data_IF_364832264583
#
_entry.id   IF_364832264583
#
_cell.length_a   1.000
_cell.length_b   1.000
_cell.length_c   1.000
_cell.angle_alpha   90.00
_cell.angle_beta   90.00
_cell.angle_gamma   90.00
#
_symmetry.space_group_name_H-M   'P 1'
#
loop_
_entity.id
_entity.type
_entity.pdbx_description
1 polymer ?
#
# COMPACT_ATOMS: atom_id res chain seq x y z
N UNK A 1 -61.56 52.15 -17.91
CA UNK A 1 -62.30 51.09 -18.63
C UNK A 1 -63.65 51.37 -18.49
N UNK A 2 -64.49 50.75 -19.45
CA UNK A 2 -66.08 50.70 -18.95
C UNK A 2 -66.02 48.88 -18.70
N UNK A 3 -66.98 48.48 -17.70
CA UNK A 3 -66.96 47.13 -17.73
C UNK A 3 -68.52 47.36 -18.63
N UNK A 4 -68.08 45.55 -18.68
CA UNK A 4 -69.59 44.73 -19.76
C UNK A 4 -71.45 46.00 -18.88
N UNK A 5 -71.12 45.80 -17.35
CA UNK A 5 -72.52 46.03 -16.22
C UNK A 5 -72.72 47.70 -16.95
N UNK A 6 -71.04 48.54 -16.89
CA UNK A 6 -71.51 49.58 -17.07
C UNK A 6 -71.72 50.49 -18.59
N UNK A 7 -71.59 49.33 -20.00
CA UNK A 7 -71.95 49.38 -21.13
C UNK A 7 -73.60 49.20 -20.78
N UNK A 8 -74.09 48.32 -19.90
CA UNK A 8 -75.62 47.90 -20.17
C UNK A 8 -76.43 49.01 -19.48
N UNK A 9 -75.68 49.76 -17.97
CA UNK A 9 -76.44 50.75 -17.57
C UNK A 9 -76.52 51.92 -18.06
N UNK A 10 -75.99 52.11 -19.43
CA UNK A 10 -75.69 53.37 -20.31
C UNK A 10 -77.35 54.23 -20.65
N UNK A 11 -77.57 54.93 -20.05
CA UNK A 11 -78.34 56.06 -21.03
C UNK A 11 -78.14 57.22 -21.38
N UNK A 12 -78.91 57.13 -22.11
CA UNK A 12 -78.56 58.61 -23.80
C UNK A 12 -80.25 59.39 -23.10
N UNK A 13 -79.71 60.96 -23.40
CA UNK A 13 -80.49 61.77 -23.40
C UNK A 13 -81.24 61.46 -24.94
N UNK A 14 -82.66 61.74 -24.61
CA UNK A 14 -83.88 62.15 -25.92
C UNK A 14 -83.72 62.83 -26.51
N UNK A 15 -83.61 63.01 -27.86
CA UNK A 15 -83.65 64.35 -28.44
C UNK A 15 -83.64 63.94 -30.28
N UNK A 16 -83.32 64.70 -31.34
CA UNK A 16 -83.66 64.28 -32.60
C UNK A 16 -82.40 63.74 -32.67
N UNK A 17 -82.35 62.66 -33.31
CA UNK A 17 -81.29 61.45 -33.17
C UNK A 17 -81.82 60.20 -33.85
N UNK A 18 -80.84 59.28 -33.74
CA UNK A 18 -81.03 58.24 -33.87
C UNK A 18 -82.16 57.02 -33.37
N UNK A 19 -82.60 55.89 -34.17
CA UNK A 19 -83.60 55.21 -33.81
C UNK A 19 -83.14 54.51 -32.38
N UNK A 20 -83.94 54.91 -32.06
CA UNK A 20 -83.48 53.93 -30.40
C UNK A 20 -84.11 52.44 -30.25
N UNK A 21 -84.35 51.64 -31.38
CA UNK A 21 -84.35 50.45 -31.25
C UNK A 21 -83.42 49.86 -31.93
N UNK A 22 -82.76 50.60 -32.83
CA UNK A 22 -81.69 50.54 -33.92
C UNK A 22 -80.40 50.28 -32.64
N UNK A 23 -80.79 51.51 -32.11
CA UNK A 23 -79.29 51.43 -31.03
C UNK A 23 -79.08 50.99 -30.16
N UNK A 24 -80.39 50.51 -29.40
CA UNK A 24 -80.47 49.48 -28.19
C UNK A 24 -80.40 48.04 -28.72
N UNK A 25 -80.57 47.47 -30.16
CA UNK A 25 -79.75 46.05 -30.80
C UNK A 25 -78.37 46.61 -31.04
N UNK A 26 -77.95 47.15 -31.48
CA UNK A 26 -76.21 47.58 -31.56
C UNK A 26 -75.92 47.12 -30.09
N UNK A 27 -76.41 47.71 -29.10
CA UNK A 27 -75.69 48.09 -28.04
C UNK A 27 -75.52 47.00 -27.34
N UNK A 28 -77.31 45.68 -27.50
CA UNK A 28 -76.74 44.30 -26.78
C UNK A 28 -76.05 43.32 -28.06
N UNK A 29 -75.18 44.08 -28.92
CA UNK A 29 -74.71 43.47 -29.55
C UNK A 29 -73.32 43.32 -29.31
N UNK A 30 -72.87 44.64 -28.90
CA UNK A 30 -71.64 45.33 -28.13
C UNK A 30 -71.43 45.02 -27.08
N UNK A 31 -72.28 44.86 -26.51
CA UNK A 31 -72.47 44.13 -24.51
C UNK A 31 -72.03 42.50 -25.30
N UNK A 32 -72.76 41.72 -25.65
CA UNK A 32 -72.30 39.96 -25.89
C UNK A 32 -71.11 39.71 -26.44
N UNK A 33 -70.09 40.94 -27.06
CA UNK A 33 -69.09 40.42 -27.82
C UNK A 33 -68.11 41.16 -27.35
N UNK A 34 -67.97 42.29 -25.91
CA UNK A 34 -67.40 42.73 -25.29
C UNK A 34 -67.38 41.89 -23.77
N UNK A 35 -68.38 41.12 -23.33
CA UNK A 35 -68.63 40.30 -22.19
C UNK A 35 -67.59 39.04 -22.79
N UNK A 36 -67.51 38.42 -23.84
CA UNK A 36 -66.46 37.38 -24.52
C UNK A 36 -65.50 37.90 -24.36
N UNK A 37 -65.16 39.11 -24.79
CA UNK A 37 -63.95 39.63 -25.11
C UNK A 37 -62.96 39.61 -23.74
N UNK A 38 -64.14 39.90 -22.86
CA UNK A 38 -63.49 40.37 -21.35
C UNK A 38 -63.40 38.74 -20.79
N UNK A 39 -64.01 37.98 -20.65
CA UNK A 39 -63.53 36.79 -20.44
C UNK A 39 -63.05 36.45 -20.74
N UNK A 40 -62.30 36.01 -22.41
CA UNK A 40 -61.20 35.62 -23.04
C UNK A 40 -59.68 36.19 -22.36
N UNK A 41 -60.04 37.50 -22.35
CA UNK A 41 -58.88 38.47 -21.66
C UNK A 41 -58.42 37.69 -20.04
N UNK A 42 -59.48 37.09 -19.07
CA UNK A 42 -59.16 37.30 -17.78
C UNK A 42 -58.64 35.23 -17.88
N UNK A 43 -59.18 34.89 -18.82
CA UNK A 43 -58.47 33.55 -19.08
C UNK A 43 -57.84 33.34 -19.58
N UNK A 44 -56.94 34.47 -20.79
CA UNK A 44 -55.48 34.65 -20.99
C UNK A 44 -54.71 35.19 -19.80
N UNK A 45 -55.32 35.87 -19.17
CA UNK A 45 -54.50 36.30 -17.84
C UNK A 45 -54.01 35.65 -17.27
N UNK A 46 -54.97 34.99 -16.45
CA UNK A 46 -54.84 33.44 -15.48
C UNK A 46 -53.73 32.84 -16.50
N UNK A 47 -53.91 32.46 -17.44
CA UNK A 47 -52.97 31.60 -17.90
C UNK A 47 -51.35 32.06 -18.43
N UNK A 48 -51.37 32.99 -18.78
CA UNK A 48 -50.35 33.64 -18.72
C UNK A 48 -49.51 33.84 -16.97
N UNK A 49 -50.21 33.60 -15.72
CA UNK A 49 -49.69 33.88 -14.43
C UNK A 49 -49.43 32.55 -14.49
N UNK A 50 -50.30 31.55 -14.58
CA UNK A 50 -49.81 29.93 -14.36
C UNK A 50 -48.63 29.81 -15.00
N UNK A 51 -48.56 30.00 -16.12
CA UNK A 51 -47.26 29.92 -16.98
C UNK A 51 -46.08 30.46 -16.78
N UNK A 52 -45.99 31.50 -15.87
CA UNK A 52 -45.09 32.42 -15.34
C UNK A 52 -44.91 32.06 -14.56
N UNK A 53 -45.78 31.62 -13.53
CA UNK A 53 -45.37 30.85 -12.19
C UNK A 53 -44.55 29.14 -12.54
N UNK A 54 -44.84 28.74 -13.28
CA UNK A 54 -43.92 27.45 -13.95
C UNK A 54 -42.35 27.67 -14.62
N UNK A 55 -42.72 28.42 -15.15
CA UNK A 55 -41.42 29.57 -15.47
C UNK A 55 -40.32 29.97 -14.62
N UNK A 56 -41.10 30.49 -13.35
CA UNK A 56 -40.07 30.95 -12.15
C UNK A 56 -39.38 29.89 -11.43
N UNK A 57 -40.56 28.35 -11.28
CA UNK A 57 -40.07 27.37 -10.42
C UNK A 57 -38.79 26.78 -11.63
N UNK A 58 -38.90 26.64 -12.69
CA UNK A 58 -38.32 25.63 -13.17
C UNK A 58 -36.76 27.04 -13.72
N UNK A 59 -36.89 27.79 -13.68
CA UNK A 59 -35.51 28.76 -13.47
C UNK A 59 -34.87 28.74 -12.07
N UNK A 60 -35.79 28.47 -11.16
CA UNK A 60 -35.49 27.83 -9.66
C UNK A 60 -34.79 26.75 -9.43
N UNK A 61 -35.32 26.15 -10.22
CA UNK A 61 -34.40 24.21 -10.36
C UNK A 61 -33.23 23.96 -11.18
N UNK A 62 -33.11 25.15 -12.31
CA UNK A 62 -32.03 25.03 -13.04
C UNK A 62 -30.92 25.99 -12.34
N UNK A 63 -31.42 27.20 -11.54
CA UNK A 63 -30.18 27.61 -10.90
C UNK A 63 -29.75 26.68 -9.70
N UNK A 64 -30.69 25.46 -9.31
CA UNK A 64 -30.31 25.14 -7.87
C UNK A 64 -28.83 23.67 -8.77
N UNK A 65 -29.82 23.28 -9.87
CA UNK A 65 -28.86 22.04 -10.57
C UNK A 65 -27.77 22.70 -10.93
N UNK A 66 -27.15 23.89 -11.92
CA UNK A 66 -26.14 24.56 -11.82
C UNK A 66 -24.96 24.94 -10.79
N UNK A 67 -25.60 24.85 -9.66
CA UNK A 67 -25.57 25.28 -8.57
C UNK A 67 -24.55 23.58 -7.70
N UNK A 68 -25.49 22.81 -8.10
CA UNK A 68 -25.10 21.12 -7.43
C UNK A 68 -24.04 20.45 -8.55
N UNK A 69 -23.84 21.27 -10.01
CA UNK A 69 -22.95 20.47 -10.85
C UNK A 69 -21.91 21.26 -10.44
N UNK A 70 -21.66 22.63 -10.03
CA UNK A 70 -20.64 23.22 -9.91
C UNK A 70 -20.17 22.70 -8.49
N UNK A 71 -20.83 22.30 -7.77
CA UNK A 71 -20.31 22.09 -6.25
C UNK A 71 -20.00 20.30 -6.49
N UNK A 72 -20.27 19.35 -7.29
CA UNK A 72 -19.93 17.95 -7.59
C UNK A 72 -18.69 18.52 -8.10
N UNK A 73 -18.50 19.12 -9.47
CA UNK A 73 -16.97 19.45 -9.83
C UNK A 73 -16.16 19.69 -9.68
N UNK A 74 -16.52 20.72 -8.22
CA UNK A 74 -15.55 21.34 -7.21
C UNK A 74 -15.22 20.03 -6.72
N UNK A 75 -15.93 19.24 -5.88
CA UNK A 75 -15.89 18.11 -4.59
C UNK A 75 -14.82 17.15 -5.61
N UNK A 76 -14.97 16.53 -7.06
CA UNK A 76 -14.41 15.70 -8.02
C UNK A 76 -13.03 16.13 -8.01
N UNK A 77 -13.08 17.55 -8.00
CA UNK A 77 -11.10 18.02 -8.24
C UNK A 77 -10.79 17.83 -7.29
N UNK A 78 -11.22 18.24 -6.12
CA UNK A 78 -10.54 18.60 -4.40
C UNK A 78 -10.22 16.77 -4.18
N UNK A 79 -11.20 15.80 -4.27
CA UNK A 79 -11.28 14.57 -4.25
C UNK A 79 -9.65 14.24 -5.35
N UNK A 80 -9.96 14.57 -6.43
CA UNK A 80 -8.35 14.19 -7.15
C UNK A 80 -7.35 14.88 -6.47
N UNK A 81 -7.37 15.67 -6.16
CA UNK A 81 -6.07 16.14 -5.55
C UNK A 81 -5.59 16.15 -4.36
N UNK A 82 -6.46 15.78 -3.15
CA UNK A 82 -6.05 14.80 -1.84
C UNK A 82 -5.72 13.44 -2.44
N UNK A 83 -6.51 13.32 -3.19
CA UNK A 83 -5.85 11.22 -3.37
C UNK A 83 -4.69 11.77 -4.25
N UNK A 84 -3.90 13.15 -5.05
CA UNK A 84 -2.56 12.87 -5.96
C UNK A 84 -1.77 13.14 -4.47
N UNK A 85 -1.98 14.00 -3.57
CA UNK A 85 -1.06 14.27 -2.34
C UNK A 85 -1.12 13.34 -1.81
N UNK A 86 -2.05 12.17 -1.19
CA UNK A 86 -1.83 11.61 -0.79
C UNK A 86 -0.93 10.10 -1.13
N UNK A 87 -1.01 9.77 -2.21
CA UNK A 87 -0.29 8.66 -3.25
C UNK A 87 1.08 9.36 -3.44
N UNK A 88 1.67 11.01 -3.45
CA UNK A 88 2.61 11.28 -3.67
C UNK A 88 3.39 11.03 -2.02
N UNK A 89 2.89 11.36 -1.19
CA UNK A 89 3.21 11.16 0.59
C UNK A 89 3.10 9.70 0.38
N UNK A 90 2.63 8.71 0.01
CA UNK A 90 3.32 7.59 0.34
C UNK A 90 4.16 6.85 -0.28
N UNK A 91 4.32 7.54 -1.83
CA UNK A 91 5.72 7.16 -2.53
C UNK A 91 6.86 7.73 -1.50
N UNK A 92 7.22 9.11 -1.41
CA UNK A 92 8.00 9.58 -0.76
C UNK A 92 8.32 8.87 0.71
N UNK A 93 7.48 8.68 1.50
CA UNK A 93 7.07 7.77 2.74
C UNK A 93 8.34 6.13 2.43
N UNK A 94 7.79 5.26 1.27
CA UNK A 94 8.09 3.98 0.98
C UNK A 94 9.33 4.18 0.71
N UNK A 95 9.72 5.29 -0.10
CA UNK A 95 11.57 5.71 -0.28
C UNK A 95 12.20 6.42 0.76
N UNK A 96 11.87 6.89 1.13
CA UNK A 96 12.27 7.22 2.54
C UNK A 96 12.96 5.73 3.55
N UNK A 97 11.36 5.00 3.78
CA UNK A 97 11.93 3.40 4.31
C UNK A 97 12.62 2.99 3.35
N UNK A 98 12.86 3.01 2.02
CA UNK A 98 13.58 1.85 1.49
C UNK A 98 15.10 2.34 1.27
N UNK A 99 15.38 3.72 1.71
CA UNK A 99 16.82 4.11 2.22
C UNK A 99 16.94 3.82 3.59
N UNK A 100 16.38 4.01 4.56
CA UNK A 100 16.75 3.93 6.04
C UNK A 100 17.07 2.04 6.05
N UNK A 101 16.30 1.42 5.10
CA UNK A 101 16.54 -0.34 5.28
C UNK A 101 17.85 -0.50 4.18
N UNK A 102 18.44 0.11 3.44
CA UNK A 102 19.42 -0.30 2.41
C UNK A 102 20.75 0.50 3.52
N UNK A 103 20.43 1.81 3.90
CA UNK A 103 21.14 2.13 4.76
C UNK A 103 21.66 1.47 5.96
N UNK A 104 21.35 0.78 6.64
CA UNK A 104 21.02 -0.23 7.98
C UNK A 104 22.05 -1.32 7.51
N UNK A 105 21.84 -1.93 6.19
CA UNK A 105 21.75 -2.85 5.46
C UNK A 105 23.58 -2.40 5.34
N UNK A 106 23.56 -1.80 4.51
CA UNK A 106 24.95 -0.96 4.29
C UNK A 106 25.93 -1.55 5.42
N UNK A 107 25.33 -0.56 6.55
CA UNK A 107 26.20 -0.56 7.78
C UNK A 107 26.17 -1.97 8.48
N UNK A 108 25.10 -2.35 9.10
CA UNK A 108 25.82 -3.78 9.42
C UNK A 108 26.49 -4.58 7.87
N UNK A 109 26.81 -4.73 6.46
CA UNK A 109 27.47 -5.25 5.80
C UNK A 109 28.71 -4.92 6.27
N UNK A 110 28.71 -3.37 6.26
CA UNK A 110 30.35 -2.65 7.03
C UNK A 110 30.91 -3.63 7.84
N UNK A 111 30.16 -3.94 8.85
CA UNK A 111 30.74 -4.29 10.28
C UNK A 111 30.73 -5.70 10.17
N UNK A 112 30.13 -6.64 9.44
CA UNK A 112 30.59 -8.13 9.35
C UNK A 112 31.79 -7.89 8.04
N UNK A 113 31.81 -7.26 7.28
CA UNK A 113 32.70 -7.20 6.54
C UNK A 113 34.42 -6.83 7.64
N UNK A 114 34.00 -5.75 8.60
CA UNK A 114 35.21 -5.52 9.24
C UNK A 114 35.40 -6.76 10.45
N UNK A 115 34.66 -7.02 11.05
CA UNK A 115 34.62 -8.71 11.98
C UNK A 115 35.23 -9.39 10.75
N UNK A 116 35.00 -10.10 9.58
CA UNK A 116 35.73 -11.04 8.82
C UNK A 116 37.01 -10.69 9.08
N UNK A 117 37.66 -9.26 8.48
CA UNK A 117 39.12 -8.74 8.43
C UNK A 117 39.28 -9.09 9.96
N UNK A 118 38.76 -8.52 10.68
CA UNK A 118 39.79 -8.57 12.16
C UNK A 118 39.67 -10.28 12.56
N UNK A 119 38.82 -11.38 11.87
CA UNK A 119 39.30 -12.63 12.43
C UNK A 119 40.03 -13.16 11.61
N UNK A 120 40.31 -13.18 10.08
CA UNK A 120 41.01 -13.32 9.20
C UNK A 120 43.00 -12.73 10.07
N UNK A 121 42.90 -12.02 10.47
CA UNK A 121 44.40 -11.42 10.96
C UNK A 121 44.46 -12.24 11.97
N UNK A 122 43.61 -12.74 13.06
CA UNK A 122 44.16 -13.34 14.53
C UNK A 122 43.79 -14.31 14.03
N UNK A 123 43.37 -15.18 13.30
CA UNK A 123 43.78 -16.31 12.31
C UNK A 123 45.14 -16.71 12.20
N UNK A 124 45.38 -15.72 11.03
CA UNK A 124 47.02 -15.35 10.32
C UNK A 124 48.26 -15.31 11.72
N UNK A 125 47.35 -14.53 12.85
CA UNK A 125 48.62 -14.15 14.14
C UNK A 125 48.85 -15.70 15.12
N UNK A 126 47.84 -15.92 15.23
CA UNK A 126 47.72 -17.37 15.81
C UNK A 126 48.08 -18.70 15.18
N UNK A 127 48.17 -18.59 13.65
CA UNK A 127 49.37 -19.58 13.16
C UNK A 127 50.25 -19.32 13.13
N UNK A 128 50.56 -18.13 12.84
CA UNK A 128 52.32 -17.60 13.64
C UNK A 128 52.74 -17.82 14.43
N UNK A 129 52.30 -17.10 15.90
CA UNK A 129 52.30 -18.16 16.76
C UNK A 129 52.63 -19.56 16.81
N UNK A 130 52.15 -20.18 16.72
CA UNK A 130 51.31 -21.99 16.71
C UNK A 130 53.08 -22.44 16.13
N UNK A 131 53.42 -21.74 14.32
CA UNK A 131 54.04 -22.25 13.99
C UNK A 131 56.03 -22.02 14.78
N UNK A 132 55.74 -20.26 15.40
CA UNK A 132 56.93 -20.17 16.19
C UNK A 132 57.07 -21.19 17.15
N UNK A 133 55.71 -21.65 18.04
CA UNK A 133 55.76 -22.35 19.47
C UNK A 133 56.20 -23.64 18.91
N UNK A 134 55.71 -23.91 17.91
CA UNK A 134 56.29 -25.36 17.17
C UNK A 134 57.61 -25.68 16.77
N UNK A 135 58.89 -24.49 16.27
CA UNK A 135 59.71 -23.89 15.31
C UNK A 135 60.73 -24.41 17.34
N UNK A 136 60.26 -23.27 18.26
CA UNK A 136 60.53 -23.83 19.33
C UNK A 136 61.12 -25.16 20.06
N UNK A 137 59.96 -25.61 20.07
CA UNK A 137 60.10 -27.33 20.44
C UNK A 137 60.65 -28.03 19.79
N UNK A 138 60.72 -28.41 18.31
CA UNK A 138 61.91 -28.35 17.58
C UNK A 138 63.28 -28.39 17.96
N UNK A 139 63.75 -26.79 17.80
CA UNK A 139 65.12 -26.41 18.33
C UNK A 139 65.12 -27.13 19.93
N UNK A 140 64.31 -26.93 20.88
CA UNK A 140 64.28 -27.71 22.09
C UNK A 140 64.71 -29.09 21.85
N UNK A 141 64.03 -29.95 21.24
CA UNK A 141 64.59 -31.49 20.71
C UNK A 141 65.79 -31.33 20.10
N UNK A 142 66.14 -30.38 19.02
CA UNK A 142 67.69 -30.47 18.19
C UNK A 142 68.53 -29.70 19.73
N UNK A 143 68.32 -29.15 21.02
CA UNK A 143 69.52 -29.06 21.35
C UNK A 143 70.10 -29.88 22.43
N UNK A 144 71.40 -29.88 22.95
CA UNK A 144 71.87 -30.66 23.16
C UNK A 144 71.50 -30.94 24.57
N UNK A 145 70.55 -30.63 24.91
CA UNK A 145 69.85 -30.72 26.49
C UNK A 145 68.52 -32.07 26.10
N UNK A 146 68.72 -32.64 25.10
CA UNK A 146 67.85 -33.56 24.44
C UNK A 146 68.39 -34.72 24.80
N UNK A 147 70.11 -34.62 24.18
CA UNK A 147 70.50 -35.61 23.87
C UNK A 147 70.62 -36.74 25.57
N UNK A 148 69.36 -37.70 26.00
CA UNK A 148 70.00 -38.42 26.63
C UNK A 148 71.00 -38.88 26.58
N UNK A 149 71.82 -38.93 28.23
CA UNK A 149 73.20 -39.04 27.96
C UNK A 149 73.49 -40.52 28.44
N UNK A 150 73.33 -41.34 27.31
CA UNK A 150 74.28 -43.04 26.69
C UNK A 150 74.59 -43.53 27.85
N UNK A 151 75.35 -42.81 28.55
CA UNK A 151 76.10 -42.87 30.22
C UNK A 151 75.39 -43.91 31.23
N UNK A 152 74.18 -43.51 31.57
CA UNK A 152 73.21 -44.29 32.62
C UNK A 152 71.93 -44.89 31.35
N UNK A 153 72.37 -45.45 30.39
CA UNK A 153 71.37 -46.87 29.58
C UNK A 153 72.34 -47.56 29.38
N UNK A 154 73.62 -47.58 29.91
CA UNK A 154 74.44 -48.78 29.38
C UNK A 154 74.46 -49.68 31.00
N UNK A 155 74.03 -49.09 32.03
CA UNK A 155 73.94 -49.48 33.37
C UNK A 155 72.46 -50.24 34.23
N UNK A 156 71.74 -49.90 33.25
CA UNK A 156 70.03 -50.44 32.79
C UNK A 156 70.22 -51.54 31.79
N UNK A 157 70.89 -51.17 30.79
CA UNK A 157 71.10 -52.76 29.58
C UNK A 157 71.59 -53.64 30.34
N UNK A 158 72.74 -53.61 30.88
CA UNK A 158 73.74 -54.62 31.93
C UNK A 158 73.01 -55.34 32.79
N UNK A 159 71.90 -54.93 33.51
CA UNK A 159 71.04 -55.25 33.79
C UNK A 159 70.15 -56.42 34.01
N UNK A 160 69.45 -56.07 32.90
CA UNK A 160 68.61 -56.87 31.45
C UNK A 160 69.26 -58.10 31.30
N UNK A 161 70.55 -57.95 31.35
CA UNK A 161 71.32 -59.65 30.52
C UNK A 161 71.57 -60.61 31.70
N UNK A 162 71.08 -60.26 33.16
CA UNK A 162 70.63 -61.24 34.08
C UNK A 162 69.81 -61.71 34.80
N UNK A 163 68.80 -61.29 33.70
CA UNK A 163 67.36 -61.99 34.15
C UNK A 163 66.67 -62.38 32.99
N UNK A 164 67.08 -62.93 32.12
CA UNK A 164 66.00 -63.85 31.14
C UNK A 164 66.20 -65.00 31.25
N UNK A 165 65.93 -65.81 32.16
CA UNK A 165 65.59 -67.43 31.82
C UNK A 165 63.90 -67.25 32.43
N UNK A 166 63.27 -67.90 31.58
CA UNK A 166 61.59 -68.62 31.64
C UNK A 166 60.45 -67.39 31.70
N UNK A 167 59.53 -67.60 30.97
CA UNK A 167 58.84 -68.51 29.49
C UNK A 167 57.92 -67.50 29.24
N UNK A 168 57.95 -67.73 27.57
CA UNK A 168 57.03 -67.47 26.80
C UNK A 168 55.77 -68.63 26.74
N UNK A 169 54.24 -68.20 27.25
CA UNK A 169 53.69 -68.53 25.95
C UNK A 169 52.87 -67.56 25.56
N UNK A 170 52.75 -67.30 24.67
CA UNK A 170 51.70 -66.53 23.78
C UNK A 170 50.13 -66.92 23.64
N UNK A 171 48.90 -66.58 24.52
CA UNK A 171 47.45 -66.87 24.04
C UNK A 171 47.54 -65.55 23.51
N UNK A 172 46.15 -65.75 22.17
CA UNK A 172 45.69 -65.04 21.24
C UNK A 172 44.05 -64.65 21.99
N UNK A 173 43.28 -63.99 20.64
CA UNK A 173 41.74 -63.36 21.14
C UNK A 173 41.93 -61.92 22.29
N UNK A 174 41.21 -61.05 22.08
CA UNK A 174 39.69 -61.43 21.07
C UNK A 174 39.43 -59.83 20.33
N UNK A 175 39.33 -60.04 19.36
CA UNK A 175 38.41 -59.05 17.89
C UNK A 175 37.13 -59.48 18.69
N UNK A 176 36.18 -58.61 19.26
CA UNK A 176 34.81 -58.88 18.97
C UNK A 176 34.45 -57.17 18.54
N UNK A 177 33.92 -57.81 17.13
CA UNK A 177 32.44 -57.41 16.55
C UNK A 177 31.84 -56.12 17.08
N UNK A 178 31.63 -55.43 15.67
CA UNK A 178 30.72 -55.28 14.58
C UNK A 178 29.22 -54.72 15.33
N UNK A 179 28.81 -53.68 14.99
CA UNK A 179 27.45 -53.72 14.39
C UNK A 179 26.66 -53.02 15.60
N UNK A 180 26.37 -51.49 15.50
CA UNK A 180 24.96 -51.22 15.74
C UNK A 180 25.32 -49.59 14.94
N UNK A 181 23.93 -50.14 13.78
CA UNK A 181 23.81 -48.46 13.30
C UNK A 181 23.93 -47.71 13.42
N UNK A 182 24.23 -46.41 12.19
CA UNK A 182 23.21 -45.18 12.33
C UNK A 182 21.54 -44.92 12.26
N UNK A 183 21.49 -44.05 13.17
CA UNK A 183 20.44 -43.54 13.69
C UNK A 183 20.52 -42.21 13.32
N UNK A 184 19.97 -41.66 12.08
CA UNK A 184 20.32 -40.22 11.46
C UNK A 184 18.82 -39.64 12.42
N UNK A 185 19.16 -38.88 13.31
CA UNK A 185 17.84 -37.50 13.64
C UNK A 185 17.96 -36.72 12.70
N UNK A 186 16.75 -36.58 11.59
CA UNK A 186 16.41 -35.50 10.97
C UNK A 186 15.66 -34.70 11.72
N UNK A 187 16.27 -33.28 11.96
CA UNK A 187 15.22 -32.48 12.85
C UNK A 187 14.10 -31.61 11.88
N UNK A 188 12.77 -32.37 12.41
CA UNK A 188 11.97 -31.45 11.94
C UNK A 188 11.77 -29.65 12.26
N UNK A 189 11.60 -29.09 10.43
CA UNK A 189 11.19 -27.51 10.90
C UNK A 189 9.75 -27.61 9.86
N UNK A 190 9.27 -26.91 10.86
CA UNK A 190 7.54 -26.37 10.47
C UNK A 190 7.63 -25.36 9.36
N UNK A 191 6.61 -26.29 8.71
CA UNK A 191 6.45 -25.64 7.04
C UNK A 191 5.42 -24.15 7.23
N UNK A 192 5.73 -22.87 7.68
CA UNK A 192 4.76 -21.76 7.31
C UNK A 192 4.56 -21.77 5.93
N UNK A 193 3.35 -21.34 5.85
CA UNK A 193 3.12 -21.53 4.65
C UNK A 193 3.46 -20.11 3.48
N UNK A 194 3.84 -20.26 2.50
CA UNK A 194 4.09 -18.87 1.44
C UNK A 194 3.13 -19.26 0.19
N UNK A 195 1.93 -18.88 0.20
CA UNK A 195 1.67 -18.39 -1.02
C UNK A 195 2.37 -17.32 -1.92
N UNK A 196 2.73 -18.02 -3.24
CA UNK A 196 2.93 -16.90 -4.31
C UNK A 196 1.61 -16.65 -5.02
N UNK A 197 1.42 -15.39 -4.99
CA UNK A 197 0.46 -15.01 -5.76
C UNK A 197 0.75 -14.72 -7.37
N UNK A 198 0.80 -15.64 -8.04
CA UNK A 198 1.06 -15.22 -9.31
C UNK A 198 0.35 -14.11 -10.31
N UNK A 199 1.12 -12.92 -9.79
CA UNK A 199 -0.05 -11.61 -11.46
C UNK A 199 0.80 -11.90 -12.36
N UNK A 200 -0.24 -13.08 -13.34
CA UNK A 200 0.03 -13.17 -14.72
C UNK A 200 -0.85 -11.56 -15.21
N UNK A 201 0.14 -10.97 -15.74
CA UNK A 201 -0.07 -9.75 -16.77
C UNK A 201 -0.91 -10.06 -17.73
N UNK A 202 -2.40 -9.65 -17.84
CA UNK A 202 -3.31 -9.05 -18.87
C UNK A 202 -2.98 -8.02 -18.95
N UNK A 203 -2.02 -7.69 -19.90
CA UNK A 203 -1.82 -6.76 -20.85
C UNK A 203 -2.49 -6.76 -22.24
N UNK A 204 -3.10 -6.03 -22.38
CA UNK A 204 -3.91 -6.02 -24.06
C UNK A 204 -2.71 -5.17 -25.08
N UNK A 205 -2.93 -6.31 -26.02
CA UNK A 205 -3.03 -5.20 -27.39
C UNK A 205 -3.10 -5.98 -28.57
#
# INVERSE_FOLDING_TARGET
MITPIELQSKTFKNGIGYDKKDVDNFLNELQSGYETLYKEKMELGDKVNTLNEGLNYYKTIEKTLQKALVLAEQTAEDTKETARKQAKAIIEEAKGKAQLILSDASNEFNKIQQQTIQLIRQYEAYKAQFKHLAASQCELLESESFQIHIANLNTFIEREDSNKAENVPEDKTLGLSKDNKLEQTKPETEDEDFEFYNLNEDEQE
#
